data_IF_136250132791
#
_entry.id   IF_136250132791
#
_cell.length_a   1.000
_cell.length_b   1.000
_cell.length_c   1.000
_cell.angle_alpha   90.00
_cell.angle_beta   90.00
_cell.angle_gamma   90.00
#
_symmetry.space_group_name_H-M   'P 1'
#
loop_
_entity.id
_entity.type
_entity.pdbx_description
1 polymer ?
#
# COMPACT_ATOMS: atom_id res chain seq x y z
N UNK A 1 4.00 -15.96 -4.75
CA UNK A 1 3.51 -16.89 -5.49
C UNK A 1 1.83 -17.30 -5.75
N UNK A 2 1.52 -17.98 -6.40
CA UNK A 2 0.66 -18.32 -7.46
C UNK A 2 0.07 -19.78 -7.32
N UNK A 3 -1.02 -19.94 -6.54
CA UNK A 3 -1.66 -21.53 -6.17
C UNK A 3 -2.88 -21.73 -6.75
N UNK A 4 -2.90 -22.88 -7.78
CA UNK A 4 -4.38 -22.95 -8.31
C UNK A 4 -4.81 -24.30 -7.70
N UNK A 5 -6.49 -23.97 -7.83
CA UNK A 5 -7.16 -24.94 -6.85
C UNK A 5 -8.25 -24.78 -7.34
N UNK A 6 -9.16 -26.51 -7.43
CA UNK A 6 -10.86 -26.59 -7.93
C UNK A 6 -11.30 -26.87 -7.02
N UNK A 7 -12.58 -26.20 -7.21
CA UNK A 7 -13.48 -26.55 -6.04
C UNK A 7 -14.29 -27.82 -6.67
N UNK A 8 -14.81 -28.65 -6.28
CA UNK A 8 -16.52 -29.65 -6.59
C UNK A 8 -17.44 -28.65 -6.78
N UNK A 9 -17.82 -27.39 -6.09
CA UNK A 9 -18.82 -26.99 -5.69
C UNK A 9 -18.63 -25.49 -6.64
N UNK A 10 -19.95 -24.84 -7.17
CA UNK A 10 -19.88 -23.48 -7.54
C UNK A 10 -19.91 -23.18 -6.25
N UNK A 11 -18.38 -21.86 -6.84
CA UNK A 11 -18.09 -20.94 -5.24
C UNK A 11 -19.10 -19.77 -4.94
N UNK A 12 -19.47 -19.34 -4.23
CA UNK A 12 -20.49 -17.72 -3.96
C UNK A 12 -19.30 -16.60 -4.40
N UNK A 13 -19.36 -15.97 -4.89
CA UNK A 13 -17.69 -15.01 -4.94
C UNK A 13 -18.31 -13.86 -4.24
N UNK A 14 -19.16 -13.58 -4.23
CA UNK A 14 -19.57 -12.21 -2.97
C UNK A 14 -19.23 -13.08 -2.04
N UNK A 15 -20.29 -14.21 -1.56
CA UNK A 15 -19.72 -15.01 -0.32
C UNK A 15 -18.23 -14.85 0.29
N UNK A 16 -17.71 -15.18 -0.73
CA UNK A 16 -15.92 -15.45 -1.10
C UNK A 16 -14.76 -14.41 -0.32
N UNK A 17 -15.63 -13.24 -1.12
CA UNK A 17 -15.18 -11.67 -1.14
C UNK A 17 -15.61 -11.13 0.39
N UNK A 18 -17.11 -11.14 0.99
CA UNK A 18 -16.95 -11.03 2.31
C UNK A 18 -16.59 -11.29 3.62
N UNK A 19 -15.96 -12.73 3.15
CA UNK A 19 -15.46 -13.79 4.40
C UNK A 19 -13.80 -13.12 4.00
N UNK A 20 -13.20 -12.48 3.03
CA UNK A 20 -11.77 -12.07 2.92
C UNK A 20 -12.00 -10.41 3.36
N UNK A 21 -12.89 -10.10 3.61
CA UNK A 21 -13.20 -8.79 3.82
C UNK A 21 -13.30 -9.29 5.49
N UNK A 22 -13.97 -9.84 5.81
CA UNK A 22 -13.77 -10.04 7.30
C UNK A 22 -12.67 -10.63 7.80
N UNK A 23 -11.62 -10.99 7.20
CA UNK A 23 -10.48 -11.89 7.94
C UNK A 23 -9.32 -10.81 7.53
N UNK A 24 -9.68 -9.54 6.93
CA UNK A 24 -9.01 -8.80 6.61
C UNK A 24 -9.56 -7.05 6.98
N UNK A 25 -9.87 -6.65 8.43
CA UNK A 25 -10.44 -5.24 8.74
C UNK A 25 -9.74 -4.29 8.62
N UNK A 26 -10.41 -3.53 7.94
CA UNK A 26 -9.58 -1.96 7.47
C UNK A 26 -8.48 -2.23 6.19
N UNK A 27 -8.72 -3.16 5.44
CA UNK A 27 -7.98 -3.00 4.50
C UNK A 27 -8.74 -2.46 3.31
N UNK A 28 -7.68 -2.75 2.14
CA UNK A 28 -8.30 -2.04 0.90
C UNK A 28 -8.92 -3.05 0.03
N UNK A 29 -10.10 -3.11 0.20
CA UNK A 29 -10.63 -4.29 -1.21
C UNK A 29 -11.76 -3.68 -1.95
N UNK A 30 -11.68 -4.40 -3.33
CA UNK A 30 -11.96 -4.81 -4.95
C UNK A 30 -12.44 -5.85 -4.52
N UNK A 31 -13.62 -6.01 -5.51
CA UNK A 31 -14.10 -6.68 -6.07
C UNK A 31 -14.77 -6.59 -7.55
N UNK A 32 -13.77 -6.73 -8.33
CA UNK A 32 -14.45 -7.02 -10.37
C UNK A 32 -14.60 -7.89 -10.70
N UNK A 33 -16.35 -8.26 -10.95
CA UNK A 33 -16.87 -8.78 -12.22
C UNK A 33 -16.51 -8.68 -13.08
N UNK A 34 -15.97 -9.95 -14.08
CA UNK A 34 -15.98 -9.71 -15.44
C UNK A 34 -16.91 -10.85 -16.07
N UNK A 35 -17.71 -11.37 -15.47
CA UNK A 35 -18.77 -12.41 -16.05
C UNK A 35 -17.92 -13.72 -15.78
N UNK A 36 -17.41 -14.36 -16.47
CA UNK A 36 -16.79 -15.47 -16.34
C UNK A 36 -15.86 -15.72 -15.46
N UNK A 37 -15.09 -14.42 -15.35
CA UNK A 37 -14.19 -14.60 -13.91
C UNK A 37 -14.40 -13.35 -13.35
N UNK A 38 -13.39 -13.53 -11.86
CA UNK A 38 -14.01 -12.73 -10.99
C UNK A 38 -12.66 -12.34 -10.06
N UNK A 39 -11.93 -11.13 -10.17
CA UNK A 39 -10.97 -10.64 -9.56
C UNK A 39 -11.01 -10.41 -7.60
N UNK A 40 -10.84 -10.53 -7.08
CA UNK A 40 -10.83 -10.36 -4.93
C UNK A 40 -10.00 -10.36 -4.49
N UNK A 41 -9.59 -8.95 -4.47
CA UNK A 41 -8.44 -8.46 -3.94
C UNK A 41 -8.59 -7.83 -2.65
N UNK A 42 -7.89 -8.27 -1.41
CA UNK A 42 -7.61 -7.52 0.24
C UNK A 42 -6.64 -7.30 0.42
N UNK A 43 -6.39 -6.24 0.23
CA UNK A 43 -4.78 -5.66 0.88
C UNK A 43 -4.70 -5.24 1.86
N UNK A 44 -3.68 -5.04 2.78
CA UNK A 44 -3.37 -3.95 4.19
C UNK A 44 -2.82 -2.64 3.45
N UNK A 45 -1.98 -2.52 2.41
CA UNK A 45 -1.28 -1.84 2.27
C UNK A 45 -1.96 -0.90 0.87
N UNK A 46 -2.01 0.32 1.05
CA UNK A 46 -2.74 1.69 0.11
C UNK A 46 -1.69 1.82 -0.69
N UNK A 47 -1.74 1.20 -1.86
CA UNK A 47 -1.13 1.73 -3.75
C UNK A 47 -0.98 3.06 -3.54
N UNK A 48 -2.30 3.38 -3.78
CA UNK A 48 -2.46 5.21 -3.56
C UNK A 48 -4.08 5.56 -3.64
N UNK A 49 -4.15 6.58 -2.91
CA UNK A 49 -5.18 7.67 -3.26
C UNK A 49 -4.94 8.91 -4.02
N UNK A 50 -6.17 8.61 -5.08
CA UNK A 50 -5.92 10.23 -6.38
C UNK A 50 -7.13 10.31 -5.85
N UNK A 51 -7.24 11.82 -5.72
CA UNK A 51 -8.34 12.72 -6.03
C UNK A 51 -8.02 14.21 -6.46
N UNK A 52 -9.16 14.03 -7.61
CA UNK A 52 -9.23 14.74 -9.11
C UNK A 52 -10.03 15.89 -8.96
N UNK A 53 -9.94 17.44 -8.37
CA UNK A 53 -11.37 18.10 -8.52
C UNK A 53 -11.78 18.13 -9.93
N UNK A 54 -12.89 19.01 -9.94
CA UNK A 54 -13.53 19.50 -11.28
C UNK A 54 -12.79 20.53 -11.79
N UNK A 55 -11.80 21.29 -11.39
CA UNK A 55 -11.14 22.46 -11.59
C UNK A 55 -10.01 22.68 -10.33
N UNK A 56 -8.66 22.95 -10.86
CA UNK A 56 -7.65 22.80 -10.15
C UNK A 56 -6.72 21.61 -10.45
N UNK A 57 -5.80 21.41 -9.34
CA UNK A 57 -5.12 20.23 -9.32
C UNK A 57 -5.11 19.17 -8.14
N UNK A 58 -5.04 17.99 -8.47
CA UNK A 58 -5.55 16.85 -8.32
C UNK A 58 -4.44 16.50 -7.09
N UNK A 59 -4.52 15.90 -6.25
CA UNK A 59 -3.50 15.45 -5.13
C UNK A 59 -3.72 13.95 -5.24
N UNK A 60 -2.35 12.87 -4.74
CA UNK A 60 -1.98 11.91 -4.62
C UNK A 60 -1.59 11.51 -3.30
N UNK A 61 -1.44 10.35 -2.86
CA UNK A 61 -1.22 10.13 -1.58
C UNK A 61 -0.41 8.16 -1.99
N UNK A 62 0.68 8.36 -1.16
CA UNK A 62 0.79 6.44 -1.77
C UNK A 62 1.22 6.43 0.14
N UNK A 63 1.14 4.93 0.41
CA UNK A 63 0.97 4.70 1.82
C UNK A 63 1.99 3.27 1.67
N UNK A 64 3.07 3.40 1.56
CA UNK A 64 3.86 1.81 1.55
C UNK A 64 4.20 1.42 3.41
N UNK A 65 4.31 0.01 3.15
CA UNK A 65 4.25 -0.35 4.69
C UNK A 65 5.46 -1.55 4.18
N UNK A 66 6.51 -1.15 4.99
CA UNK A 66 7.56 -1.80 5.22
C UNK A 66 8.41 -1.61 6.88
N UNK A 67 8.37 -3.07 7.30
CA UNK A 67 8.64 -2.94 8.78
C UNK A 67 7.25 -3.60 9.26
N UNK A 68 7.87 -5.08 10.37
CA UNK A 68 6.75 -5.31 10.94
C UNK A 68 7.37 -6.37 12.17
N UNK A 69 6.65 -6.22 13.30
CA UNK A 69 6.40 -6.90 14.60
C UNK A 69 5.24 -7.54 14.98
N UNK A 70 5.15 -8.53 15.49
CA UNK A 70 4.10 -9.41 16.17
C UNK A 70 3.59 -8.17 17.39
N UNK A 71 2.16 -8.78 17.34
CA UNK A 71 1.34 -7.91 18.78
C UNK A 71 2.30 -8.61 19.74
N UNK A 72 2.74 -7.40 20.93
CA UNK A 72 2.65 -8.69 22.20
C UNK A 72 1.56 -8.97 22.97
N UNK A 73 1.87 -10.33 23.80
CA UNK A 73 1.01 -11.14 24.54
C UNK A 73 0.20 -10.33 26.08
N UNK A 74 1.28 -9.02 26.22
CA UNK A 74 0.89 -7.95 27.19
C UNK A 74 1.08 -6.33 26.87
N UNK A 75 0.79 -5.89 27.77
CA UNK A 75 0.38 -4.67 27.42
C UNK A 75 2.26 -4.15 27.33
N UNK A 76 2.73 -4.12 28.22
CA UNK A 76 4.15 -3.64 28.13
C UNK A 76 4.76 -4.42 27.50
N UNK A 77 4.90 -5.91 27.03
CA UNK A 77 5.18 -6.62 25.59
C UNK A 77 5.13 -6.09 24.44
N UNK A 78 3.67 -5.49 24.09
CA UNK A 78 2.77 -5.01 23.61
C UNK A 78 3.91 -4.08 22.46
N UNK A 79 3.73 -2.62 23.97
CA UNK A 79 4.65 -1.47 24.15
C UNK A 79 5.98 -1.77 23.46
N UNK A 80 6.91 -2.67 24.19
CA UNK A 80 8.24 -2.93 24.18
C UNK A 80 8.70 -3.57 22.38
N UNK A 81 7.58 -4.43 21.78
CA UNK A 81 7.52 -4.63 20.02
C UNK A 81 7.30 -3.68 19.38
N UNK A 82 6.36 -2.50 19.51
CA UNK A 82 6.40 -1.19 18.84
C UNK A 82 7.75 -0.20 19.09
N UNK A 83 8.02 -0.12 20.69
CA UNK A 83 9.23 0.74 20.74
C UNK A 83 10.74 -0.19 19.84
N UNK A 84 10.87 -1.62 19.86
CA UNK A 84 11.38 -2.59 19.18
C UNK A 84 11.89 -1.81 17.38
N UNK A 85 10.41 -2.16 17.28
CA UNK A 85 10.20 -2.00 15.54
C UNK A 85 10.33 -0.19 14.94
N UNK A 86 10.63 0.58 16.21
CA UNK A 86 10.18 2.04 15.28
C UNK A 86 11.61 2.26 15.68
N UNK A 87 12.53 1.68 16.84
CA UNK A 87 14.03 1.99 16.22
C UNK A 87 14.98 1.17 15.96
N UNK A 88 14.42 0.13 15.00
CA UNK A 88 14.94 -1.07 14.01
C UNK A 88 15.80 -0.31 13.24
N UNK A 89 17.14 0.05 12.83
CA UNK A 89 17.38 0.43 12.16
C UNK A 89 17.71 -0.10 10.71
N UNK A 90 17.50 -1.95 10.25
CA UNK A 90 17.07 -2.25 9.76
C UNK A 90 16.25 -1.83 9.03
N UNK A 91 14.60 -2.34 9.94
CA UNK A 91 13.46 -1.77 9.24
C UNK A 91 12.85 -0.17 8.57
N UNK A 92 13.67 0.89 9.18
CA UNK A 92 13.79 2.10 8.74
C UNK A 92 14.67 2.27 7.31
N UNK A 93 15.85 1.59 7.25
CA UNK A 93 16.51 1.43 6.27
C UNK A 93 15.38 1.17 5.09
N UNK A 94 15.21 0.25 5.13
CA UNK A 94 13.88 -0.74 3.98
C UNK A 94 12.68 -0.12 3.66
N UNK A 95 12.18 0.77 4.94
CA UNK A 95 10.80 2.00 4.68
C UNK A 95 11.39 2.98 4.01
N UNK A 96 12.68 3.10 4.45
CA UNK A 96 13.06 4.54 3.55
C UNK A 96 13.55 4.35 2.19
N UNK A 97 13.92 3.54 1.89
CA UNK A 97 14.30 2.66 0.13
C UNK A 97 13.25 2.53 -0.55
N UNK A 98 11.91 2.29 0.64
CA UNK A 98 10.77 2.52 -0.57
C UNK A 98 9.97 3.73 -0.34
N UNK A 99 10.41 4.72 0.66
CA UNK A 99 9.87 5.82 0.44
C UNK A 99 10.59 6.62 -0.70
N UNK A 100 12.08 6.79 -1.02
CA UNK A 100 12.86 7.27 -2.17
C UNK A 100 12.15 7.03 -3.20
N UNK A 101 11.91 5.87 -3.20
CA UNK A 101 11.61 5.18 -4.51
C UNK A 101 10.32 5.83 -5.08
N UNK A 102 9.37 5.89 -4.34
CA UNK A 102 7.98 6.71 -4.22
C UNK A 102 8.14 8.09 -4.87
N UNK A 103 8.69 8.26 -4.11
CA UNK A 103 9.33 9.87 -4.23
C UNK A 103 9.76 10.32 -5.55
N UNK A 104 10.63 9.41 -6.30
CA UNK A 104 10.98 9.68 -7.42
C UNK A 104 9.86 8.93 -8.45
N UNK A 105 9.08 8.07 -8.54
CA UNK A 105 7.95 7.90 -9.27
C UNK A 105 6.82 8.92 -9.26
N UNK A 106 6.06 9.33 -8.32
CA UNK A 106 5.57 10.21 -7.98
C UNK A 106 5.91 12.13 -8.62
N UNK A 107 7.22 12.03 -8.31
CA UNK A 107 8.51 13.25 -9.13
C UNK A 107 8.34 13.20 -10.37
N UNK A 108 8.10 12.08 -11.38
CA UNK A 108 7.97 12.43 -12.67
C UNK A 108 6.74 12.94 -13.22
N UNK A 109 5.49 12.83 -12.62
CA UNK A 109 4.38 13.03 -12.79
C UNK A 109 3.67 14.38 -12.07
N UNK A 110 4.39 14.64 -10.86
CA UNK A 110 3.91 15.43 -9.74
C UNK A 110 3.95 17.39 -10.11
N UNK A 111 3.41 18.08 -9.59
CA UNK A 111 4.03 19.41 -10.12
C UNK A 111 5.03 19.91 -9.08
N UNK A 112 5.93 20.36 -9.83
CA UNK A 112 7.39 20.42 -9.04
C UNK A 112 7.42 21.34 -7.97
N UNK A 113 8.44 20.84 -7.17
CA UNK A 113 8.18 20.77 -5.47
C UNK A 113 7.56 20.36 -4.47
N UNK A 114 5.98 19.67 -5.15
CA UNK A 114 5.04 19.26 -4.49
C UNK A 114 5.31 18.17 -3.73
N UNK A 115 6.33 17.22 -4.09
CA UNK A 115 6.51 16.08 -3.76
C UNK A 115 6.90 16.15 -2.08
N UNK A 116 5.93 15.26 -1.09
CA UNK A 116 6.19 15.43 0.50
C UNK A 116 6.16 14.61 1.21
N UNK A 117 7.13 14.29 1.86
CA UNK A 117 6.83 12.87 3.16
C UNK A 117 6.66 13.52 4.45
N UNK A 118 5.14 13.57 4.44
CA UNK A 118 4.40 14.15 6.25
C UNK A 118 4.50 13.26 7.42
N UNK A 119 4.60 12.28 6.52
CA UNK A 119 4.58 11.13 7.68
C UNK A 119 5.66 9.98 7.55
N UNK A 120 6.88 9.46 8.54
CA UNK A 120 7.38 8.71 8.09
C UNK A 120 8.01 7.78 9.32
N UNK A 121 8.21 6.27 9.12
CA UNK A 121 7.93 5.35 10.12
C UNK A 121 6.90 5.78 10.96
N UNK A 122 6.23 5.77 11.25
CA UNK A 122 4.20 5.87 11.40
C UNK A 122 4.02 4.50 11.98
N UNK A 123 3.76 3.83 12.91
CA UNK A 123 3.26 2.62 13.56
C UNK A 123 1.70 2.52 13.70
N UNK A 124 1.33 2.00 12.87
CA UNK A 124 -0.26 1.47 12.72
C UNK A 124 0.13 -0.26 13.72
N UNK A 125 -1.11 -0.29 14.65
CA UNK A 125 -1.73 -1.38 15.03
C UNK A 125 -2.78 -2.08 14.61
N UNK A 126 -2.01 -3.46 13.94
CA UNK A 126 -3.36 -3.68 13.25
C UNK A 126 -3.39 -5.09 14.04
N UNK A 127 -4.64 -5.67 14.03
CA UNK A 127 -5.03 -6.93 14.76
C UNK A 127 -4.04 -7.67 15.38
N UNK A 128 -2.91 -8.45 14.53
CA UNK A 128 -2.08 -9.28 14.78
C UNK A 128 -0.88 -8.73 14.58
N UNK A 129 -0.18 -7.49 14.59
CA UNK A 129 0.82 -7.04 13.37
C UNK A 129 1.04 -5.55 14.24
N UNK A 130 2.37 -4.94 14.23
CA UNK A 130 2.52 -3.44 14.36
C UNK A 130 2.78 -3.32 12.97
N UNK A 131 2.79 -2.53 11.96
CA UNK A 131 3.44 -2.36 10.74
C UNK A 131 4.05 -0.63 11.24
N UNK A 132 5.33 -0.85 10.64
CA UNK A 132 5.86 0.53 9.67
C UNK A 132 4.95 1.26 8.66
N UNK A 133 4.49 2.34 8.38
CA UNK A 133 4.09 3.06 7.08
C UNK A 133 4.83 4.49 6.90
N UNK A 134 4.78 4.83 6.54
CA UNK A 134 4.98 6.13 6.04
C UNK A 134 3.94 6.86 4.90
N UNK A 135 4.00 7.87 4.61
CA UNK A 135 3.35 9.04 3.57
C UNK A 135 4.19 9.40 2.70
N UNK A 136 3.53 8.89 1.14
CA UNK A 136 4.47 10.26 0.48
C UNK A 136 3.37 10.82 -0.51
N UNK A 137 3.05 12.18 -0.15
CA UNK A 137 2.16 13.02 -1.37
C UNK A 137 2.71 13.82 -2.12
N UNK A 138 1.97 13.76 -3.12
CA UNK A 138 2.43 15.33 -4.30
C UNK A 138 0.70 15.67 -4.78
N UNK A 139 1.36 17.17 -5.61
CA UNK A 139 0.25 17.87 -6.16
C UNK A 139 0.31 17.37 -7.92
N UNK A 140 -0.75 17.03 -8.33
CA UNK A 140 -1.04 16.41 -9.72
C UNK A 140 -1.29 17.88 -10.25
N UNK A 141 -0.63 18.47 -11.68
CA UNK A 141 -1.21 19.01 -12.74
C UNK A 141 -3.18 18.13 -13.05
N UNK A 142 -4.11 19.52 -12.72
CA UNK A 142 -4.89 19.31 -13.72
C UNK A 142 -5.05 18.87 -14.83
N UNK A 143 -6.08 17.49 -15.01
CA UNK A 143 -6.27 16.90 -16.05
C UNK A 143 -5.29 15.65 -16.02
N UNK A 144 -4.59 15.09 -14.98
CA UNK A 144 -3.85 13.89 -14.97
C UNK A 144 -4.60 12.65 -14.82
N UNK A 145 -4.64 11.99 -15.90
CA UNK A 145 -4.78 10.82 -16.49
C UNK A 145 -4.65 9.78 -15.06
N UNK A 146 -5.56 8.68 -14.80
CA UNK A 146 -5.18 7.79 -14.19
C UNK A 146 -4.10 6.89 -15.41
N UNK A 147 -4.26 6.52 -16.28
CA UNK A 147 -3.09 5.89 -17.43
C UNK A 147 -2.05 6.35 -16.73
N UNK A 148 -1.65 8.02 -17.21
CA UNK A 148 -0.40 8.48 -16.38
C UNK A 148 -0.13 8.38 -15.25
N UNK A 149 -0.61 7.73 -14.28
CA UNK A 149 -0.77 7.41 -12.50
C UNK A 149 -0.10 5.79 -12.84
N UNK A 150 -0.76 5.17 -13.09
CA UNK A 150 -0.70 3.85 -13.08
C UNK A 150 0.79 3.51 -14.27
N UNK A 151 1.40 4.49 -15.47
CA UNK A 151 2.48 4.11 -15.87
C UNK A 151 3.38 4.96 -15.20
N UNK A 152 3.46 5.78 -13.78
CA UNK A 152 4.46 5.95 -13.49
C UNK A 152 4.76 4.76 -12.00
N UNK A 153 3.73 4.97 -10.96
CA UNK A 153 3.81 3.81 -9.94
C UNK A 153 3.71 2.87 -10.04
N UNK A 154 3.12 2.16 -11.06
CA UNK A 154 3.13 0.14 -11.32
C UNK A 154 4.21 -0.34 -12.15
N UNK A 155 4.67 -1.18 -11.87
CA UNK A 155 4.40 -1.99 -10.64
C UNK A 155 4.70 -1.27 -9.58
N UNK A 156 4.31 -1.77 -8.52
CA UNK A 156 4.19 -1.29 -6.87
C UNK A 156 5.87 -1.55 -6.64
N UNK A 157 6.49 -0.84 -5.95
CA UNK A 157 7.93 -0.57 -5.19
C UNK A 157 8.18 -1.46 -4.37
N UNK A 158 7.26 -1.53 -3.08
CA UNK A 158 7.14 -2.42 -2.32
C UNK A 158 7.22 -3.73 -2.85
N UNK A 159 6.73 -4.35 -3.97
CA UNK A 159 6.68 -5.51 -4.67
C UNK A 159 8.07 -6.03 -5.24
N UNK A 160 8.24 -4.96 -6.26
CA UNK A 160 9.67 -4.99 -6.81
C UNK A 160 11.35 -4.86 -6.12
N UNK A 161 10.87 -3.85 -5.50
CA UNK A 161 12.22 -3.12 -4.76
C UNK A 161 12.90 -2.03 -5.40
N UNK A 162 13.89 -1.75 -5.12
CA UNK A 162 14.73 -0.82 -5.95
C UNK A 162 16.46 -1.35 -6.53
N UNK A 163 16.77 -1.10 -7.81
CA UNK A 163 15.89 0.08 -8.47
C UNK A 163 15.21 -0.66 -9.33
N UNK A 164 13.88 -0.10 -9.48
CA UNK A 164 12.09 -0.67 -10.24
C UNK A 164 12.39 -1.08 -11.51
N UNK A 165 13.34 -0.25 -11.95
CA UNK A 165 13.70 -0.63 -13.61
C UNK A 165 13.80 -2.09 -13.96
N UNK A 166 15.07 -2.17 -13.07
CA UNK A 166 16.10 -3.55 -13.46
C UNK A 166 15.42 -4.34 -12.80
N UNK A 167 14.28 -4.49 -11.68
CA UNK A 167 14.11 -5.54 -11.55
C UNK A 167 12.65 -6.11 -11.76
N UNK A 168 12.23 -5.40 -12.92
CA UNK A 168 11.70 -5.83 -13.95
C UNK A 168 11.93 -6.32 -15.34
#
# INVERSE_FOLDING_TARGET
>A
QTYHGTSPHTIDRHALFAALQQAQPGGFSIFLDMGQEALLSVSPELFFDWHQPAQGSGSILTRPMKGTAARGTTPAHDAAQAAHLRSSAKERAENVMIVDLLRNDLGRIAQIGSVSVPALFELQALPSVWQMTSDVRAQLPQGTALKTILQALFPCGSITGAPKIRAM
#
